data_IF_386025996590
#
_entry.id   IF_386025996590
#
_cell.length_a   1.000
_cell.length_b   1.000
_cell.length_c   1.000
_cell.angle_alpha   90.00
_cell.angle_beta   90.00
_cell.angle_gamma   90.00
#
_symmetry.space_group_name_H-M   'P 1'
#
loop_
_entity.id
_entity.type
_entity.pdbx_description
1 polymer ?
#
# COMPACT_ATOMS: atom_id res chain seq x y z
N UNK A 1 13.62 34.14 20.55
CA UNK A 1 13.04 33.44 19.28
C UNK A 1 13.18 32.34 19.55
N UNK A 2 11.96 31.62 19.74
CA UNK A 2 12.74 30.15 20.60
C UNK A 2 12.67 28.95 19.00
N UNK A 3 13.52 27.95 18.67
CA UNK A 3 13.59 27.29 17.61
C UNK A 3 12.97 26.07 17.58
N UNK A 4 11.85 25.69 18.49
CA UNK A 4 11.08 24.27 18.78
C UNK A 4 10.05 24.71 17.84
N UNK A 5 9.44 25.54 17.66
CA UNK A 5 8.22 25.86 17.01
C UNK A 5 7.70 24.75 15.08
N UNK A 6 8.96 24.94 14.64
CA UNK A 6 9.29 23.81 13.51
C UNK A 6 8.67 22.31 13.24
N UNK A 7 8.65 22.00 14.73
CA UNK A 7 9.03 20.20 14.44
C UNK A 7 7.85 19.42 14.86
N UNK A 8 6.19 19.94 14.76
CA UNK A 8 5.71 19.48 15.34
C UNK A 8 4.52 18.74 14.17
N UNK A 9 4.61 19.21 13.04
CA UNK A 9 4.40 18.87 11.58
C UNK A 9 4.32 17.29 11.04
N UNK A 10 5.52 16.68 11.80
CA UNK A 10 6.33 15.41 11.49
C UNK A 10 5.16 14.12 11.81
N UNK A 11 4.42 13.80 12.68
CA UNK A 11 4.02 12.64 13.22
C UNK A 11 2.26 12.46 12.81
N UNK A 12 2.22 13.74 11.78
CA UNK A 12 0.75 13.85 11.41
C UNK A 12 -0.22 12.82 10.76
N UNK A 13 0.57 11.57 9.93
CA UNK A 13 -0.53 10.59 9.18
C UNK A 13 -1.00 9.46 10.53
N UNK A 14 0.14 9.21 11.69
CA UNK A 14 -1.03 8.32 12.45
C UNK A 14 -1.98 9.13 13.26
N UNK A 15 -2.11 10.41 13.30
CA UNK A 15 -3.14 10.42 14.41
C UNK A 15 -4.45 11.56 13.25
N UNK A 16 -4.48 11.72 12.45
CA UNK A 16 -5.74 11.95 11.41
C UNK A 16 -6.98 11.23 12.40
N UNK A 17 -7.83 12.55 13.07
CA UNK A 17 -8.95 11.69 13.56
C UNK A 17 -9.66 10.89 12.43
N UNK A 18 -9.87 9.60 12.82
CA UNK A 18 -10.94 9.07 11.94
C UNK A 18 -12.06 9.24 12.31
N UNK A 19 -13.19 9.64 11.02
CA UNK A 19 -14.68 10.20 11.78
C UNK A 19 -15.47 9.23 11.47
N UNK A 20 -14.89 7.92 10.99
CA UNK A 20 -15.48 6.62 10.84
C UNK A 20 -15.39 5.94 12.14
N UNK A 21 -16.98 5.86 12.90
CA UNK A 21 -16.93 5.33 14.34
C UNK A 21 -16.34 3.69 14.03
N UNK A 22 -15.75 2.93 15.62
CA UNK A 22 -15.25 1.36 15.02
C UNK A 22 -16.40 0.86 14.70
N UNK A 23 -16.26 -0.63 14.03
CA UNK A 23 -17.05 -1.48 14.25
C UNK A 23 -17.49 -2.18 15.74
N UNK A 24 -18.86 -2.68 15.97
CA UNK A 24 -18.60 -2.76 17.32
C UNK A 24 -18.48 -4.36 17.68
N UNK A 25 -17.71 -4.53 18.85
CA UNK A 25 -17.24 -5.60 19.58
C UNK A 25 -18.06 -7.49 19.21
N UNK A 26 -18.03 -7.94 18.83
CA UNK A 26 -19.00 -9.12 19.18
C UNK A 26 -18.01 -10.70 19.49
N UNK A 27 -18.42 -10.64 21.06
CA UNK A 27 -17.44 -11.84 21.69
C UNK A 27 -18.01 -13.00 21.58
N UNK A 28 -19.00 -13.33 20.86
CA UNK A 28 -19.79 -14.68 20.54
C UNK A 28 -19.12 -15.25 19.56
N UNK A 29 -19.14 -14.10 18.63
CA UNK A 29 -17.80 -14.66 17.12
C UNK A 29 -16.11 -14.67 17.50
N UNK A 30 -16.06 -13.57 18.46
CA UNK A 30 -14.38 -13.89 18.58
C UNK A 30 -14.22 -13.60 20.24
N UNK A 31 -14.02 -14.55 21.35
CA UNK A 31 -14.06 -14.41 22.90
C UNK A 31 -13.06 -13.69 23.28
N UNK A 32 -11.94 -13.83 22.65
CA UNK A 32 -10.54 -12.47 22.99
C UNK A 32 -10.14 -11.46 22.85
N UNK A 33 -10.91 -10.94 21.95
CA UNK A 33 -10.67 -9.66 21.26
C UNK A 33 -12.14 -8.82 20.82
N UNK A 34 -13.23 -9.90 20.64
CA UNK A 34 -14.50 -9.05 20.04
C UNK A 34 -14.27 -8.35 18.92
N UNK A 35 -13.13 -8.64 18.15
CA UNK A 35 -12.76 -8.66 16.83
C UNK A 35 -13.58 -9.20 15.95
N UNK A 36 -14.59 -8.53 15.00
CA UNK A 36 -14.98 -9.16 13.42
C UNK A 36 -14.10 -9.45 12.61
N UNK A 37 -14.38 -9.71 11.58
CA UNK A 37 -14.50 -9.33 10.04
C UNK A 37 -14.10 -7.70 9.32
N UNK A 38 -15.50 -7.47 10.26
CA UNK A 38 -15.59 -5.80 10.11
C UNK A 38 -14.50 -4.77 11.02
N UNK A 39 -13.79 -5.12 11.71
CA UNK A 39 -12.26 -4.71 12.34
C UNK A 39 -11.55 -4.82 11.27
N UNK A 40 -10.95 -6.17 10.84
CA UNK A 40 -10.29 -6.18 10.11
C UNK A 40 -10.65 -5.08 8.27
N UNK A 41 -11.40 -5.28 7.81
CA UNK A 41 -11.61 -4.36 6.77
C UNK A 41 -11.76 -3.24 7.25
N UNK A 42 -11.81 -2.23 8.44
CA UNK A 42 -12.11 -1.13 8.35
C UNK A 42 -10.33 -0.68 8.81
N UNK A 43 -9.45 -1.65 9.61
CA UNK A 43 -8.08 -1.21 9.65
C UNK A 43 -7.54 -1.44 8.46
N UNK A 44 -8.03 -2.39 7.28
CA UNK A 44 -6.84 -2.33 5.99
C UNK A 44 -7.78 -1.23 4.95
N UNK A 45 -9.11 -0.40 5.54
CA UNK A 45 -9.47 0.41 4.68
C UNK A 45 -8.42 1.42 4.71
N UNK A 46 -8.09 2.15 6.30
CA UNK A 46 -7.46 2.84 6.84
C UNK A 46 -6.05 3.15 6.47
N UNK A 47 -5.67 1.33 6.10
CA UNK A 47 -4.40 1.69 6.40
C UNK A 47 -3.86 1.95 4.68
N UNK A 48 -4.65 1.04 3.43
CA UNK A 48 -4.70 1.40 2.27
C UNK A 48 -4.80 3.04 2.55
N UNK A 49 -5.62 4.20 2.87
CA UNK A 49 -5.94 5.02 2.53
C UNK A 49 -4.70 5.84 3.31
N UNK A 50 -4.04 5.64 3.90
CA UNK A 50 -2.55 6.05 4.46
C UNK A 50 -1.65 6.16 3.35
N UNK A 51 -1.43 4.67 2.68
CA UNK A 51 -0.75 4.62 1.33
C UNK A 51 -1.04 4.88 0.06
N UNK A 52 -2.11 5.47 0.50
CA UNK A 52 -2.44 6.17 -0.97
C UNK A 52 -2.22 7.56 -0.97
N UNK A 53 -2.48 8.10 0.35
CA UNK A 53 -2.22 9.70 0.72
C UNK A 53 -0.38 9.87 0.27
N UNK A 54 0.32 8.65 0.72
CA UNK A 54 1.70 8.57 0.61
C UNK A 54 1.98 8.31 -0.65
N UNK A 55 1.55 7.98 -1.73
CA UNK A 55 1.61 7.86 -3.07
C UNK A 55 1.24 9.16 -3.96
N UNK A 56 0.02 9.53 -3.38
CA UNK A 56 -0.20 10.72 -3.68
C UNK A 56 0.82 11.91 -3.87
N UNK A 57 1.56 11.84 -2.66
CA UNK A 57 2.83 13.33 -2.41
C UNK A 57 3.67 12.91 -2.46
N UNK A 58 4.22 11.38 -3.33
CA UNK A 58 5.06 11.13 -4.00
C UNK A 58 5.19 10.80 -5.89
N UNK A 59 3.85 11.01 -6.11
CA UNK A 59 3.25 11.24 -7.29
C UNK A 59 3.74 9.70 -7.81
N UNK A 60 3.89 8.82 -7.08
CA UNK A 60 3.30 7.28 -7.31
C UNK A 60 3.11 6.20 -6.49
N UNK A 61 2.29 5.22 -7.11
CA UNK A 61 2.31 4.18 -5.24
C UNK A 61 2.97 3.12 -5.49
N UNK A 62 4.80 3.05 -6.81
CA UNK A 62 5.46 2.42 -6.29
C UNK A 62 6.40 2.92 -5.37
N UNK A 63 6.55 5.10 -5.04
CA UNK A 63 7.53 5.40 -4.37
C UNK A 63 6.62 5.94 -3.75
N UNK A 64 5.63 5.06 -2.50
CA UNK A 64 4.58 5.46 -1.38
C UNK A 64 5.82 6.15 -0.18
N UNK A 65 6.32 6.78 -0.14
CA UNK A 65 7.08 7.23 0.82
C UNK A 65 6.62 7.12 2.31
N UNK A 66 6.83 6.31 3.31
CA UNK A 66 6.27 6.79 4.75
C UNK A 66 6.85 7.99 5.39
N UNK A 67 6.90 9.03 6.06
CA UNK A 67 7.54 9.22 6.93
C UNK A 67 8.38 8.91 7.79
N UNK A 68 9.89 9.11 7.39
CA UNK A 68 10.91 8.37 8.18
C UNK A 68 11.97 9.65 7.80
N UNK A 69 12.99 9.29 8.93
CA UNK A 69 13.84 10.16 9.47
C UNK A 69 15.01 10.15 8.37
N UNK A 70 15.24 8.94 7.82
CA UNK A 70 16.18 8.66 6.88
C UNK A 70 16.63 9.83 5.66
N UNK A 71 16.94 10.60 5.82
CA UNK A 71 17.22 11.70 4.72
C UNK A 71 18.19 11.66 3.72
N UNK A 72 18.97 10.68 3.37
CA UNK A 72 20.45 10.55 2.98
C UNK A 72 19.99 8.28 2.34
N UNK A 73 19.08 7.72 2.62
CA UNK A 73 19.31 6.67 1.81
C UNK A 73 18.10 6.83 0.22
N UNK A 74 18.80 5.78 -0.72
CA UNK A 74 17.95 5.99 -1.85
C UNK A 74 16.43 5.85 -1.62
N UNK A 75 15.73 6.43 -2.52
CA UNK A 75 13.94 5.95 -2.77
C UNK A 75 13.56 5.32 -3.08
N UNK A 76 14.23 4.48 -3.77
CA UNK A 76 13.89 3.18 -4.30
C UNK A 76 13.82 1.93 -3.50
N UNK A 77 14.52 1.61 -2.71
CA UNK A 77 14.54 0.35 -1.74
C UNK A 77 13.30 0.94 -0.83
N UNK A 78 13.06 2.23 -0.25
CA UNK A 78 11.81 2.66 0.47
C UNK A 78 10.54 2.51 -0.18
N UNK A 79 10.65 2.94 -1.40
CA UNK A 79 9.36 2.19 -2.07
C UNK A 79 8.84 1.01 -2.58
N UNK A 80 10.21 0.39 -2.70
CA UNK A 80 10.12 -1.37 -2.77
C UNK A 80 9.43 -1.32 -1.33
N UNK A 81 10.18 -1.64 -0.31
CA UNK A 81 9.30 -1.67 1.18
C UNK A 81 8.15 -1.14 1.44
N UNK A 82 7.78 -0.33 1.18
CA UNK A 82 6.37 0.31 1.67
C UNK A 82 5.41 -0.36 0.56
N UNK A 83 6.02 -0.51 -0.88
CA UNK A 83 5.37 -1.32 -1.60
C UNK A 83 4.84 -2.90 -0.57
N UNK A 84 5.78 -3.52 -0.45
CA UNK A 84 6.00 -4.80 -0.10
C UNK A 84 4.91 -4.79 1.36
N UNK A 85 5.10 -3.97 1.93
CA UNK A 85 4.40 -4.25 3.12
C UNK A 85 2.97 -4.01 3.15
N UNK A 86 2.78 -2.86 2.12
CA UNK A 86 0.88 -1.86 2.00
C UNK A 86 0.43 -3.92 1.45
N UNK A 87 0.94 -4.53 0.18
CA UNK A 87 0.75 -5.69 -0.70
C UNK A 87 0.84 -6.57 -0.12
N UNK A 88 0.84 -6.89 1.08
CA UNK A 88 0.90 -8.72 1.90
C UNK A 88 -0.68 -8.43 2.12
N UNK A 89 -1.04 -7.37 2.54
CA UNK A 89 -2.94 -7.72 3.35
C UNK A 89 -3.28 -7.32 1.84
N UNK A 90 -3.07 -6.19 1.12
CA UNK A 90 -4.25 -6.08 -0.29
C UNK A 90 -4.13 -7.44 -1.47
N UNK A 91 -3.06 -8.03 -1.64
CA UNK A 91 -2.86 -9.26 -2.22
C UNK A 91 -3.68 -10.27 -1.64
N UNK A 92 -4.19 -11.00 -0.26
CA UNK A 92 -4.41 -11.67 0.58
C UNK A 92 -5.95 -11.13 0.71
N UNK A 93 -6.25 -9.31 0.28
CA UNK A 93 -8.07 -9.36 0.25
C UNK A 93 -8.41 -10.01 -1.19
N UNK A 94 -7.25 -9.83 -2.15
CA UNK A 94 -7.73 -9.60 -4.20
C UNK A 94 -7.47 -11.61 -3.93
N UNK A 95 -6.81 -11.53 -3.21
CA UNK A 95 -6.89 -13.25 -3.38
C UNK A 95 -8.29 -14.03 -3.17
N UNK A 96 -9.05 -13.40 -2.47
CA UNK A 96 -10.49 -13.88 -2.32
C UNK A 96 -11.24 -13.41 -3.23
N UNK A 97 -12.17 -14.47 -4.08
CA UNK A 97 -12.71 -13.79 -5.23
C UNK A 97 -13.85 -12.71 -4.59
N UNK A 98 -14.59 -13.11 -3.37
CA UNK A 98 -15.56 -12.56 -2.93
C UNK A 98 -15.24 -11.30 -2.44
N UNK A 99 -14.30 -11.21 -2.29
CA UNK A 99 -13.71 -9.76 -1.55
C UNK A 99 -13.65 -8.56 -2.47
N UNK A 100 -14.90 -7.46 -2.60
CA UNK A 100 -14.56 -6.58 -3.58
C UNK A 100 -13.56 -5.82 -4.31
N UNK A 101 -13.02 -5.64 -5.56
CA UNK A 101 -11.67 -5.06 -5.42
C UNK A 101 -11.60 -3.11 -5.30
N UNK A 102 -12.80 -2.77 -4.95
CA UNK A 102 -13.30 -1.37 -4.24
C UNK A 102 -13.57 -1.64 -2.76
N UNK A 103 -12.66 -0.70 -2.23
CA UNK A 103 -12.83 -0.38 -0.88
C UNK A 103 -13.24 1.13 -0.33
N UNK A 104 -13.97 1.28 0.76
CA UNK A 104 -14.21 3.22 0.90
C UNK A 104 -13.69 3.14 2.29
N UNK A 105 -12.94 4.40 2.01
CA UNK A 105 -12.83 5.35 3.32
C UNK A 105 -12.67 7.01 3.18
N UNK A 106 -13.13 7.30 4.45
CA UNK A 106 -13.22 8.87 4.56
C UNK A 106 -13.79 9.43 3.18
N UNK A 107 -15.21 8.82 2.76
CA UNK A 107 -15.50 8.89 1.41
C UNK A 107 -14.84 8.82 0.25
N UNK A 108 -13.93 8.28 0.27
CA UNK A 108 -12.79 8.16 -1.00
C UNK A 108 -13.18 6.24 -1.48
N UNK A 109 -13.00 6.17 -2.44
CA UNK A 109 -13.01 4.94 -3.10
C UNK A 109 -11.80 4.37 -4.04
N UNK A 110 -11.34 3.56 -3.07
CA UNK A 110 -9.82 3.29 -3.83
C UNK A 110 -10.16 1.69 -4.50
N UNK A 111 -9.86 1.47 -5.48
CA UNK A 111 -9.47 0.14 -6.61
C UNK A 111 -8.19 -0.38 -6.47
N UNK A 112 -8.61 -1.26 -5.78
CA UNK A 112 -6.79 -1.98 -5.12
C UNK A 112 -6.48 -2.72 -6.51
N UNK A 113 -7.30 -3.08 -7.72
CA UNK A 113 -6.75 -3.79 -8.91
C UNK A 113 -5.52 -3.20 -9.54
N UNK A 114 -6.04 -1.72 -9.62
CA UNK A 114 -5.19 -0.36 -10.42
C UNK A 114 -4.51 -0.38 -9.66
N UNK A 115 -4.42 0.06 -8.39
CA UNK A 115 -3.68 0.68 -7.35
C UNK A 115 -2.21 -0.25 -7.84
N UNK A 116 -2.31 -2.00 -7.44
CA UNK A 116 -1.48 -2.63 -7.71
C UNK A 116 -0.82 -2.78 -9.05
N UNK A 117 -1.63 -2.78 -10.44
CA UNK A 117 -1.27 -2.90 -11.17
C UNK A 117 -0.33 -1.78 -11.89
N UNK A 118 -0.72 -0.50 -11.21
CA UNK A 118 -0.05 0.63 -11.50
C UNK A 118 1.41 0.51 -10.82
N UNK A 119 1.40 0.14 -9.64
CA UNK A 119 2.53 0.31 -8.75
C UNK A 119 3.62 -0.47 -9.34
N UNK A 120 2.65 -1.75 -9.63
CA UNK A 120 3.63 -3.23 -10.37
C UNK A 120 4.93 -2.52 -11.63
N UNK A 121 3.98 -1.57 -12.65
CA UNK A 121 4.29 -1.18 -14.20
C UNK A 121 5.24 -0.14 -13.60
N UNK A 122 5.01 0.68 -12.90
CA UNK A 122 5.92 1.55 -12.83
C UNK A 122 6.79 1.35 -11.70
N UNK A 123 7.50 0.28 -10.89
CA UNK A 123 8.33 -0.40 -9.87
C UNK A 123 9.16 -0.94 -10.57
N UNK A 124 8.74 -1.72 -11.80
CA UNK A 124 9.87 -2.39 -12.72
C UNK A 124 9.97 -1.86 -13.75
N UNK A 125 10.00 -0.82 -14.08
CA UNK A 125 10.23 0.61 -15.13
C UNK A 125 11.79 0.93 -14.83
N UNK A 126 12.77 0.31 -15.41
CA UNK A 126 14.29 0.67 -15.71
C UNK A 126 13.75 2.34 -16.12
N UNK A 127 13.54 2.23 -16.83
CA UNK A 127 13.77 3.50 -17.77
C UNK A 127 12.84 5.08 -17.19
N UNK A 128 12.19 4.40 -15.81
CA UNK A 128 11.75 5.80 -15.12
C UNK A 128 12.58 5.52 -13.73
N UNK A 129 13.79 6.30 -13.21
CA UNK A 129 14.87 6.25 -12.42
C UNK A 129 13.92 6.75 -11.13
N UNK A 130 12.73 7.57 -11.33
CA UNK A 130 12.15 8.13 -10.47
C UNK A 130 11.27 6.70 -9.78
N UNK A 131 10.41 5.93 -10.30
CA UNK A 131 10.31 5.00 -9.66
C UNK A 131 10.44 3.49 -9.45
N UNK A 132 11.44 3.27 -9.82
CA UNK A 132 12.01 2.12 -10.15
C UNK A 132 12.67 1.74 -9.00
N UNK A 133 12.42 0.77 -8.63
CA UNK A 133 12.53 -0.21 -7.67
C UNK A 133 13.96 -0.41 -7.40
N UNK A 134 15.22 -0.39 -8.37
CA UNK A 134 16.15 -0.92 -8.74
C UNK A 134 16.45 -2.13 -8.88
N UNK A 135 18.09 -2.73 -9.27
CA UNK A 135 18.05 -3.93 -9.80
C UNK A 135 18.60 -4.92 -8.80
N UNK A 136 18.36 -6.00 -8.23
CA UNK A 136 18.79 -7.02 -7.50
C UNK A 136 19.90 -7.09 -7.80
N UNK A 137 20.43 -7.64 -6.25
CA UNK A 137 22.49 -7.23 -6.30
C UNK A 137 22.18 -8.64 -5.67
N UNK A 138 23.60 -9.22 -5.16
CA UNK A 138 24.03 -9.90 -4.73
C UNK A 138 23.10 -9.62 -2.70
N UNK A 139 22.78 -10.30 -2.11
CA UNK A 139 22.26 -10.26 -0.91
C UNK A 139 21.82 -8.49 -0.48
N UNK A 140 21.39 -8.21 -1.87
CA UNK A 140 20.54 -7.01 -1.59
C UNK A 140 19.37 -7.08 -0.75
N UNK A 141 18.54 -6.00 0.39
CA UNK A 141 17.29 -5.60 0.39
C UNK A 141 16.22 -6.42 -0.60
N UNK A 142 16.66 -6.01 -1.99
CA UNK A 142 15.53 -6.46 -2.95
C UNK A 142 15.21 -7.78 -2.85
N UNK A 143 15.98 -8.71 -2.48
CA UNK A 143 15.69 -10.62 -2.05
C UNK A 143 14.32 -10.27 -1.55
N UNK A 144 14.59 -9.75 -0.08
CA UNK A 144 13.73 -9.56 0.92
C UNK A 144 11.93 -9.23 0.52
N UNK A 145 11.99 -7.78 -0.33
CA UNK A 145 11.19 -7.12 -0.32
C UNK A 145 10.63 -8.30 -1.57
N UNK A 146 11.36 -8.78 -2.69
CA UNK A 146 10.55 -9.25 -3.74
C UNK A 146 10.08 -10.38 -3.93
N UNK A 147 10.35 -11.43 -2.67
CA UNK A 147 9.68 -12.86 -2.18
C UNK A 147 8.47 -12.40 -2.15
N UNK A 148 7.43 -11.06 -1.03
CA UNK A 148 6.47 -10.64 -0.93
C UNK A 148 5.26 -9.89 -2.39
N UNK A 149 6.32 -9.37 -3.00
CA UNK A 149 5.97 -9.25 -4.45
C UNK A 149 5.39 -10.15 -5.52
N UNK A 150 6.45 -11.14 -4.97
CA UNK A 150 6.22 -12.18 -5.85
C UNK A 150 5.00 -13.17 -5.50
N UNK A 151 4.80 -12.95 -3.78
CA UNK A 151 3.92 -13.28 -3.26
C UNK A 151 2.63 -13.38 -3.45
N UNK A 152 2.65 -11.82 -3.58
CA UNK A 152 1.24 -10.97 -3.98
C UNK A 152 0.58 -10.96 -5.60
N UNK A 153 1.63 -11.01 -6.15
CA UNK A 153 1.40 -11.71 -7.90
C UNK A 153 0.78 -12.70 -7.98
N UNK A 154 1.12 -13.71 -7.08
CA UNK A 154 0.39 -15.07 -7.24
C UNK A 154 -0.74 -14.91 -7.03
N UNK A 155 -1.10 -14.31 -5.62
CA UNK A 155 -2.24 -14.49 -4.81
C UNK A 155 -3.63 -13.42 -5.90
N UNK A 156 -2.93 -12.73 -6.70
CA UNK A 156 -3.56 -11.63 -7.57
C UNK A 156 -3.40 -12.03 -9.11
N UNK A 157 -3.21 -13.37 -9.54
CA UNK A 157 -2.77 -13.15 -10.60
C UNK A 157 -4.35 -13.61 -11.32
N UNK A 158 -5.54 -13.69 -11.37
CA UNK A 158 -6.73 -13.88 -11.70
C UNK A 158 -7.30 -12.60 -11.88
N UNK A 159 -7.21 -11.48 -11.01
CA UNK A 159 -7.79 -10.24 -10.85
C UNK A 159 -6.92 -9.06 -11.61
N UNK A 160 -5.69 -9.51 -11.30
CA UNK A 160 -4.72 -8.49 -12.29
C UNK A 160 -4.16 -8.93 -13.60
N UNK A 161 -3.35 -10.26 -13.60
CA UNK A 161 -2.80 -10.22 -14.73
C UNK A 161 -3.20 -10.79 -15.78
N UNK A 162 -4.84 -11.95 -15.41
CA UNK A 162 -5.41 -12.32 -16.38
C UNK A 162 -6.09 -11.55 -17.51
N UNK A 163 -6.69 -9.81 -17.04
CA UNK A 163 -6.88 -8.82 -16.93
C UNK A 163 -6.05 -8.15 -17.97
N UNK A 164 -4.41 -8.49 -18.26
CA UNK A 164 -3.14 -8.29 -18.75
C UNK A 164 -3.46 -8.32 -20.35
N UNK A 165 -4.34 -8.98 -20.78
CA UNK A 165 -4.64 -9.70 -22.35
C UNK A 165 -4.27 -8.30 -23.56
N UNK A 166 -3.73 -6.60 -22.86
CA UNK A 166 -3.45 -5.76 -24.34
C UNK A 166 -2.50 -4.61 -23.82
N UNK A 167 -1.41 -4.68 -23.76
CA UNK A 167 -0.76 -3.51 -23.40
C UNK A 167 -0.68 -2.29 -24.01
N UNK A 168 -1.33 -2.29 -24.98
CA UNK A 168 -1.94 -0.56 -26.08
C UNK A 168 -3.23 -0.47 -25.58
N UNK A 169 -3.62 -0.34 -24.41
CA UNK A 169 -4.66 1.08 -24.10
C UNK A 169 -4.51 1.31 -22.37
N UNK A 170 -3.61 1.84 -22.00
CA UNK A 170 -3.47 2.57 -21.04
C UNK A 170 -3.47 4.04 -21.73
N UNK A 171 -4.87 4.69 -22.05
CA UNK A 171 -4.27 6.26 -22.44
C UNK A 171 -4.90 6.58 -20.57
N UNK A 172 -3.94 7.43 -19.80
CA UNK A 172 -4.53 8.60 -19.02
C UNK A 172 -5.77 9.13 -19.65
#
# INVERSE_FOLDING_TARGET
>A
MDPFTNGLNRFFYLTLPCKTPSPPFNYDLSPYSGWTRAHWEAIFSRLTYGYVLAAERSGSPARALFPDDRRDLPDAIDGLESFARWHLPGGAWLGNVENPAVISFEGREINLEILLRQALAEGTNSHNPYTYWGDMNHMSQHIVEAADVALVIWLTRERVFSKWQNPSRIKL
#
